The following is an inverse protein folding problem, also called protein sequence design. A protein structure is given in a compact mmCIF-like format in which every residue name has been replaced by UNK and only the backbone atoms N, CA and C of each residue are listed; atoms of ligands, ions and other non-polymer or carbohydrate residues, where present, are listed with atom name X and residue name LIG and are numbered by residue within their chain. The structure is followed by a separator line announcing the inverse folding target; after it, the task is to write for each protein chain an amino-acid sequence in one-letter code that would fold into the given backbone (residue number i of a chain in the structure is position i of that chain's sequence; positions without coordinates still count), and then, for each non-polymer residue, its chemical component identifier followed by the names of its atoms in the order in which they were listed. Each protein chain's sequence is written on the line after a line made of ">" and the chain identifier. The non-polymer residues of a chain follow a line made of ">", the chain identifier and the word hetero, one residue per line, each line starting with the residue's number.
data_IF_772442750970
#
_entry.id   IF_772442750970
#
_cell.length_a   1.000
_cell.length_b   1.000
_cell.length_c   1.000
_cell.angle_alpha   90.00
_cell.angle_beta   90.00
_cell.angle_gamma   90.00
#
_symmetry.space_group_name_H-M   'P 1'
#
loop_
_entity.id
_entity.type
_entity.pdbx_description
1 polymer ?
#
# COMPACT_ATOMS: atom_id res chain seq x y z
N UNK A 1 -11.61 4.53 22.67
CA UNK A 1 -10.72 4.08 21.69
C UNK A 1 -11.08 3.62 20.52
N UNK A 2 -10.09 4.09 19.29
CA UNK A 2 -10.78 3.98 17.83
C UNK A 2 -10.09 2.66 16.91
N UNK A 3 -10.21 1.77 16.67
CA UNK A 3 -9.45 0.95 15.29
C UNK A 3 -10.03 1.22 13.78
N UNK A 4 -9.58 0.98 13.27
CA UNK A 4 -10.07 0.66 11.49
C UNK A 4 -8.72 -0.86 11.45
N UNK A 5 -9.63 -1.19 10.45
CA UNK A 5 -8.94 -2.27 9.78
C UNK A 5 -9.65 -2.54 8.63
N UNK A 6 -8.64 -1.95 7.30
CA UNK A 6 -9.05 -2.14 5.59
C UNK A 6 -7.98 -3.25 5.02
N UNK A 7 -8.78 -4.04 4.22
CA UNK A 7 -8.57 -4.96 3.16
C UNK A 7 -8.19 -3.91 1.77
N UNK A 8 -7.50 -4.54 1.39
CA UNK A 8 -7.44 -3.91 0.09
C UNK A 8 -6.65 -4.79 -1.38
N UNK A 9 -7.27 -4.54 -2.32
CA UNK A 9 -6.73 -4.95 -4.05
C UNK A 9 -7.28 -4.41 -4.92
N UNK A 10 -5.46 -3.90 -5.45
CA UNK A 10 -5.31 -3.09 -6.57
C UNK A 10 -4.99 -4.20 -7.94
N UNK A 11 -5.95 -4.52 -8.50
CA UNK A 11 -5.33 -4.84 -10.11
C UNK A 11 -5.11 -3.50 -11.16
N UNK A 12 -3.83 -3.60 -11.64
CA UNK A 12 -3.65 -2.43 -12.46
C UNK A 12 -2.63 -3.27 -13.96
N UNK A 13 -3.43 -2.54 -14.70
CA UNK A 13 -3.18 -3.66 -16.15
C UNK A 13 -1.75 -3.01 -16.56
N UNK A 14 -1.41 -1.29 -17.15
CA UNK A 14 -0.59 -1.00 -17.32
C UNK A 14 0.16 -0.21 -16.48
N UNK A 15 0.77 -0.56 -15.69
CA UNK A 15 1.48 -0.24 -14.36
C UNK A 15 2.65 0.57 -15.15
N UNK A 16 3.07 1.60 -14.94
CA UNK A 16 4.28 2.53 -15.60
C UNK A 16 5.49 2.47 -14.60
N UNK A 17 6.63 1.42 -15.61
CA UNK A 17 7.81 1.61 -14.86
C UNK A 17 8.83 1.96 -15.58
N UNK A 18 9.62 2.12 -14.77
CA UNK A 18 10.75 2.98 -15.09
C UNK A 18 11.84 1.72 -15.88
N UNK A 19 11.83 1.67 -16.96
CA UNK A 19 13.41 0.77 -17.70
C UNK A 19 14.89 1.22 -17.47
N UNK A 20 15.21 1.13 -16.23
CA UNK A 20 16.95 2.02 -16.36
C UNK A 20 17.96 1.45 -16.96
N UNK A 21 18.16 0.60 -17.93
CA UNK A 21 18.75 0.58 -19.19
C UNK A 21 19.03 -0.34 -20.07
N UNK A 22 18.98 -0.15 -21.40
CA UNK A 22 19.34 0.86 -21.97
C UNK A 22 18.90 2.00 -22.31
N UNK A 23 17.65 1.77 -22.45
CA UNK A 23 16.83 3.16 -23.11
C UNK A 23 16.08 3.95 -22.25
N UNK A 24 16.07 4.17 -20.97
CA UNK A 24 15.66 4.75 -19.63
C UNK A 24 14.52 5.52 -20.10
N UNK A 25 13.67 4.43 -20.47
CA UNK A 25 11.97 4.84 -20.69
C UNK A 25 11.22 4.42 -19.66
N UNK A 26 10.01 5.22 -20.01
CA UNK A 26 8.79 5.04 -18.81
C UNK A 26 8.10 3.81 -20.22
N UNK A 27 7.94 2.49 -19.82
CA UNK A 27 6.67 1.80 -20.46
C UNK A 27 5.93 1.01 -19.60
N UNK A 28 5.27 0.60 -19.92
CA UNK A 28 3.88 -0.03 -19.79
C UNK A 28 4.28 -1.48 -19.43
N UNK A 29 4.61 -2.15 -18.19
CA UNK A 29 4.29 -3.15 -17.48
C UNK A 29 3.37 -4.17 -17.88
N UNK A 30 3.46 -5.66 -17.76
CA UNK A 30 2.23 -6.44 -17.70
C UNK A 30 1.94 -6.22 -16.43
N UNK A 31 0.30 -6.42 -16.39
CA UNK A 31 -0.75 -6.33 -15.06
C UNK A 31 0.32 -6.42 -13.93
N UNK A 32 -0.01 -5.94 -12.31
CA UNK A 32 0.32 -5.90 -11.47
C UNK A 32 -1.03 -6.18 -10.20
N UNK A 33 -0.62 -6.52 -9.29
CA UNK A 33 -1.67 -7.05 -8.28
C UNK A 33 -0.74 -5.99 -7.07
N UNK A 34 -1.70 -5.34 -6.27
CA UNK A 34 -1.00 -4.36 -5.03
C UNK A 34 -2.11 -5.06 -3.62
N UNK A 35 -2.33 -5.95 -2.89
CA UNK A 35 -3.08 -6.11 -1.95
C UNK A 35 -2.73 -6.47 -0.80
N UNK A 36 -3.16 -6.13 0.43
CA UNK A 36 -2.80 -6.02 1.52
C UNK A 36 -3.84 -5.60 2.90
N UNK A 37 -3.40 -5.50 4.15
CA UNK A 37 -4.34 -5.01 4.82
C UNK A 37 -3.46 -3.83 5.49
N UNK A 38 -4.03 -2.76 6.05
CA UNK A 38 -3.76 -2.00 6.60
C UNK A 38 -5.04 -1.68 8.19
N UNK A 39 -3.82 -1.71 9.19
CA UNK A 39 -4.47 -1.56 10.64
C UNK A 39 -4.16 0.12 11.12
N UNK A 40 -5.03 1.02 11.41
CA UNK A 40 -5.04 1.80 12.45
C UNK A 40 -5.60 1.70 13.76
N UNK A 41 -4.99 2.57 14.47
CA UNK A 41 -5.61 2.39 16.17
C UNK A 41 -5.04 4.07 16.62
N UNK A 42 -5.94 4.49 17.49
CA UNK A 42 -5.77 5.53 18.42
C UNK A 42 -6.45 5.44 19.37
N UNK A 43 -5.73 5.47 20.68
CA UNK A 43 -6.28 5.31 22.15
C UNK A 43 -6.02 6.83 22.84
N UNK A 44 -7.39 7.52 23.32
CA UNK A 44 -6.76 8.56 24.71
C UNK A 44 -6.98 7.85 25.91
N UNK A 45 -5.45 8.15 26.28
CA UNK A 45 -5.38 7.72 27.78
C UNK A 45 -5.84 8.76 28.77
N UNK A 46 -5.48 9.86 28.24
CA UNK A 46 -5.92 10.86 29.18
C UNK A 46 -6.58 11.77 28.94
N UNK A 47 -6.61 13.50 29.29
CA UNK A 47 -6.87 14.82 28.55
C UNK A 47 -5.88 15.40 27.74
N UNK A 48 -5.01 14.57 27.96
CA UNK A 48 -3.74 15.34 27.64
C UNK A 48 -2.67 14.10 26.98
N UNK A 49 -3.55 13.25 26.69
CA UNK A 49 -2.51 12.00 26.07
C UNK A 49 -3.11 11.65 25.36
N UNK A 50 -2.62 11.24 23.85
CA UNK A 50 -3.46 10.52 22.85
C UNK A 50 -2.46 9.76 22.20
N UNK A 51 -2.47 8.46 22.00
CA UNK A 51 -1.40 7.76 21.62
C UNK A 51 -1.87 7.10 19.81
N UNK A 52 -1.43 6.67 18.94
CA UNK A 52 -1.85 6.16 17.89
C UNK A 52 -0.89 5.89 17.00
N UNK A 53 -1.00 4.31 16.14
CA UNK A 53 -0.29 3.47 15.25
C UNK A 53 -1.25 3.10 14.21
N UNK A 54 -0.51 3.40 12.98
CA UNK A 54 -0.44 2.26 11.82
C UNK A 54 0.30 1.70 11.20
N UNK A 55 -0.06 0.09 10.54
CA UNK A 55 0.56 -0.70 10.59
C UNK A 55 -0.14 -1.06 9.01
N UNK A 56 0.66 -1.63 7.89
CA UNK A 56 0.51 -1.77 6.56
C UNK A 56 1.38 -2.96 6.48
N UNK A 57 0.70 -4.10 6.17
CA UNK A 57 1.37 -5.16 5.24
C UNK A 57 0.76 -5.35 3.49
N UNK A 58 1.54 -5.03 2.76
CA UNK A 58 1.46 -5.26 1.16
C UNK A 58 2.22 -5.83 0.78
N UNK A 59 1.80 -7.21 -0.33
CA UNK A 59 2.37 -7.54 -1.01
C UNK A 59 2.14 -7.08 -2.08
N UNK A 60 2.73 -6.92 -2.70
CA UNK A 60 2.79 -6.68 -4.99
C UNK A 60 3.45 -7.86 -5.33
N UNK A 61 3.05 -8.25 -6.64
CA UNK A 61 3.28 -9.00 -7.46
C UNK A 61 3.05 -8.91 -9.35
N UNK A 62 3.88 -9.24 -9.94
CA UNK A 62 3.71 -8.86 -10.65
C UNK A 62 2.73 -10.50 -11.41
N UNK A 63 2.05 -9.88 -12.37
CA UNK A 63 0.81 -10.28 -12.92
C UNK A 63 1.25 -10.78 -14.45
N UNK A 64 0.80 -12.35 -15.10
CA UNK A 64 0.93 -12.53 -16.27
C UNK A 64 -0.35 -12.51 -17.18
#
# INVERSE_FOLDING_TARGET
>A
MQGRVILFRAEIKDEIFFNPAPIFTNENHPETLHQGVEIGSKADFFKKLTVFGNYTYEKATFEK
#
